data_IF_004418179442
#
_entry.id   IF_004418179442
#
_cell.length_a   1.000
_cell.length_b   1.000
_cell.length_c   1.000
_cell.angle_alpha   90.00
_cell.angle_beta   90.00
_cell.angle_gamma   90.00
#
_symmetry.space_group_name_H-M   'P 1'
#
loop_
_entity.id
_entity.type
_entity.pdbx_description
1 polymer ?
#
# COMPACT_ATOMS: atom_id res chain seq x y z
N UNK A 1 -3.42 23.80 -4.49
CA UNK A 1 -2.57 22.97 -5.50
C UNK A 1 -1.06 23.47 -5.38
N UNK A 2 -0.49 22.39 -5.15
CA UNK A 2 1.34 22.63 -5.07
C UNK A 2 1.89 22.38 -6.42
N UNK A 3 2.73 23.62 -5.95
CA UNK A 3 3.27 24.20 -7.38
C UNK A 3 4.22 23.54 -7.16
N UNK A 4 4.74 22.97 -8.49
CA UNK A 4 5.86 22.14 -8.89
C UNK A 4 6.59 22.51 -10.02
N UNK A 5 7.95 22.19 -9.38
CA UNK A 5 8.87 22.11 -10.37
C UNK A 5 8.86 21.08 -11.40
N UNK A 6 8.45 21.15 -12.85
CA UNK A 6 8.66 20.20 -13.90
C UNK A 6 10.23 19.63 -14.37
N UNK A 7 10.40 18.86 -14.55
CA UNK A 7 11.34 18.21 -14.68
C UNK A 7 11.19 17.34 -16.26
N UNK A 8 11.65 17.51 -17.25
CA UNK A 8 11.11 16.26 -18.17
C UNK A 8 12.69 15.88 -18.61
N UNK A 9 12.74 14.73 -18.44
CA UNK A 9 13.98 13.99 -18.96
C UNK A 9 14.32 13.66 -20.69
N UNK A 10 14.45 14.28 -21.76
CA UNK A 10 15.10 12.98 -23.17
C UNK A 10 16.27 12.74 -23.38
N UNK A 11 16.80 11.53 -23.48
CA UNK A 11 18.06 10.83 -23.63
C UNK A 11 17.31 10.88 -25.07
N UNK A 12 18.39 10.65 -26.09
CA UNK A 12 19.26 10.58 -27.08
C UNK A 12 19.92 9.52 -27.05
N UNK A 13 19.76 8.24 -27.57
CA UNK A 13 21.01 7.18 -27.38
C UNK A 13 20.98 7.08 -28.93
N UNK A 14 22.42 6.88 -29.15
CA UNK A 14 22.60 6.44 -30.45
C UNK A 14 23.07 4.86 -30.36
N UNK A 15 22.26 4.26 -29.19
CA UNK A 15 22.93 2.99 -28.99
C UNK A 15 22.15 1.79 -29.64
N UNK A 16 21.10 2.24 -30.53
CA UNK A 16 20.90 1.84 -31.87
C UNK A 16 21.25 1.88 -33.07
N UNK A 17 22.03 2.26 -33.44
CA UNK A 17 23.05 2.87 -34.20
C UNK A 17 24.49 1.66 -34.12
N UNK A 18 24.39 0.64 -33.97
CA UNK A 18 25.64 -0.36 -34.30
C UNK A 18 27.13 0.30 -35.09
N UNK A 19 26.46 0.99 -36.51
CA UNK A 19 27.52 1.32 -37.01
C UNK A 19 28.28 2.64 -36.28
N UNK A 20 27.82 2.89 -35.22
CA UNK A 20 28.60 4.24 -34.63
C UNK A 20 29.85 3.61 -33.61
N UNK A 21 29.63 2.93 -33.49
CA UNK A 21 31.20 2.16 -32.79
C UNK A 21 30.63 2.25 -31.03
N UNK A 22 29.47 2.33 -31.04
CA UNK A 22 29.29 2.55 -29.41
C UNK A 22 28.45 1.76 -28.70
N UNK A 23 29.22 0.43 -28.38
CA UNK A 23 28.24 -0.60 -28.11
C UNK A 23 28.09 -0.98 -26.52
N UNK A 24 28.87 0.32 -25.81
CA UNK A 24 28.90 0.14 -24.06
C UNK A 24 27.75 0.65 -23.45
N UNK A 25 27.43 0.77 -22.34
CA UNK A 25 26.54 1.51 -21.56
C UNK A 25 26.82 1.25 -20.54
N UNK A 26 27.07 2.80 -20.00
CA UNK A 26 27.10 3.48 -18.44
C UNK A 26 26.37 4.43 -17.67
N UNK A 27 26.20 3.90 -16.35
CA UNK A 27 25.44 5.36 -15.59
C UNK A 27 26.05 6.24 -15.81
N UNK A 28 25.48 7.72 -15.98
CA UNK A 28 26.03 8.27 -16.02
C UNK A 28 25.10 9.75 -14.94
N UNK A 29 25.76 10.54 -14.30
CA UNK A 29 24.68 11.90 -13.68
C UNK A 29 24.72 12.90 -14.60
N UNK A 30 23.64 13.81 -14.64
CA UNK A 30 23.03 14.75 -15.40
C UNK A 30 22.68 15.97 -14.50
N UNK A 31 23.26 16.65 -14.35
CA UNK A 31 23.22 18.12 -13.62
C UNK A 31 21.87 18.89 -14.47
N UNK A 32 20.82 19.13 -13.79
CA UNK A 32 19.78 19.82 -13.89
C UNK A 32 19.56 21.24 -13.53
N UNK A 33 19.80 23.09 -13.87
CA UNK A 33 19.96 23.82 -13.17
C UNK A 33 18.54 24.56 -13.05
N UNK A 34 17.89 24.74 -12.28
CA UNK A 34 16.06 25.15 -12.02
C UNK A 34 16.29 26.54 -12.08
N UNK A 35 15.53 27.72 -13.09
CA UNK A 35 15.47 28.78 -13.48
C UNK A 35 15.44 29.57 -12.56
N UNK A 36 14.81 29.30 -11.23
CA UNK A 36 14.75 29.61 -10.07
C UNK A 36 14.72 28.84 -9.07
N UNK A 37 14.98 29.61 -7.80
CA UNK A 37 15.21 28.27 -6.62
C UNK A 37 14.08 27.63 -6.43
N UNK A 38 14.42 26.33 -6.21
CA UNK A 38 13.18 25.02 -5.47
C UNK A 38 11.73 25.97 -4.47
N UNK A 39 12.73 26.43 -3.66
CA UNK A 39 11.38 26.86 -2.51
C UNK A 39 11.16 25.31 -1.87
N UNK A 40 9.22 25.95 -1.54
CA UNK A 40 8.97 24.41 -1.56
C UNK A 40 8.45 23.67 -2.18
N UNK A 41 8.47 23.91 -3.37
CA UNK A 41 7.91 23.26 -4.64
C UNK A 41 8.46 21.85 -4.54
N UNK A 42 7.79 20.47 -4.77
CA UNK A 42 8.37 19.39 -5.18
C UNK A 42 8.54 19.11 -6.39
N UNK A 43 9.90 18.65 -6.66
CA UNK A 43 9.89 18.37 -8.23
C UNK A 43 9.57 17.15 -8.85
N UNK A 44 8.82 17.01 -9.94
CA UNK A 44 8.64 16.05 -10.67
C UNK A 44 8.82 15.74 -12.00
N UNK A 45 9.66 14.67 -11.82
CA UNK A 45 10.71 13.91 -13.18
C UNK A 45 9.64 13.18 -14.21
N UNK A 46 9.77 13.62 -15.58
CA UNK A 46 8.91 12.91 -16.09
C UNK A 46 7.62 12.74 -15.94
N UNK A 47 6.67 13.56 -15.15
CA UNK A 47 5.53 13.47 -14.97
C UNK A 47 5.04 12.20 -13.78
N UNK A 48 6.16 11.29 -13.59
CA UNK A 48 5.77 10.11 -12.30
C UNK A 48 6.48 10.26 -11.15
N UNK A 49 7.54 10.51 -11.58
CA UNK A 49 8.44 10.48 -10.31
C UNK A 49 8.32 11.82 -9.78
N UNK A 50 7.93 11.35 -7.66
CA UNK A 50 7.87 13.12 -7.30
C UNK A 50 8.46 13.08 -6.52
N UNK A 51 9.57 14.24 -5.75
CA UNK A 51 10.51 14.44 -5.21
C UNK A 51 10.06 15.97 -4.30
N UNK A 52 10.20 15.58 -2.89
CA UNK A 52 9.60 16.69 -1.68
C UNK A 52 10.83 17.08 -1.31
N UNK A 53 11.33 18.27 -1.22
CA UNK A 53 12.40 18.97 0.45
C UNK A 53 12.47 18.33 2.05
N UNK A 54 10.77 18.04 1.87
CA UNK A 54 10.20 17.76 3.03
C UNK A 54 11.21 16.43 3.57
N UNK A 55 11.86 16.43 5.05
CA UNK A 55 12.98 15.88 5.57
C UNK A 55 13.59 15.46 4.72
N UNK A 56 14.24 15.87 3.75
CA UNK A 56 15.20 15.84 3.02
C UNK A 56 16.59 16.74 3.59
N UNK A 57 17.84 16.41 3.51
CA UNK A 57 19.08 16.96 3.91
C UNK A 57 19.61 17.86 2.46
N UNK A 58 19.16 19.08 2.36
CA UNK A 58 19.80 19.89 0.93
C UNK A 58 21.25 19.09 0.46
N UNK A 59 21.69 19.30 -0.38
CA UNK A 59 20.40 19.34 -1.43
C UNK A 59 20.08 17.96 -1.87
N UNK A 60 19.99 17.13 -1.45
CA UNK A 60 18.93 16.22 -1.70
C UNK A 60 17.93 16.42 -1.23
N UNK A 61 17.01 15.48 -2.13
CA UNK A 61 15.27 15.33 -2.24
C UNK A 61 14.77 13.76 -1.87
N UNK A 62 13.60 13.78 -1.22
CA UNK A 62 13.36 12.90 -0.91
C UNK A 62 12.35 12.49 -1.67
N UNK A 63 12.11 10.85 -2.26
CA UNK A 63 11.29 10.28 -3.38
C UNK A 63 10.44 10.17 -2.94
N UNK A 64 9.27 10.89 -3.02
CA UNK A 64 7.97 10.55 -2.61
C UNK A 64 6.98 9.38 -3.08
N UNK A 65 6.83 8.39 -1.98
CA UNK A 65 5.75 7.11 -1.91
C UNK A 65 4.85 7.26 -2.37
N UNK A 66 3.76 5.73 -2.40
CA UNK A 66 2.31 5.59 -3.56
C UNK A 66 1.88 6.70 -2.48
N UNK A 67 1.78 6.63 -1.29
CA UNK A 67 1.12 7.43 -0.87
C UNK A 67 1.62 9.09 -0.87
N UNK A 68 1.83 9.50 -1.67
CA UNK A 68 2.01 10.80 -2.04
C UNK A 68 3.77 11.63 -1.15
N UNK A 69 3.75 12.71 -1.34
CA UNK A 69 4.92 13.19 -0.35
C UNK A 69 4.65 13.48 1.39
N UNK A 70 3.57 13.94 1.40
CA UNK A 70 3.19 13.85 2.77
C UNK A 70 1.94 12.68 2.82
N UNK A 71 2.34 11.62 3.12
CA UNK A 71 1.72 10.50 3.74
C UNK A 71 0.72 10.59 4.53
N UNK A 72 -0.13 10.66 5.56
CA UNK A 72 -1.40 10.84 6.56
C UNK A 72 -0.40 10.12 7.77
N UNK A 73 0.11 10.97 9.01
CA UNK A 73 0.49 9.99 10.25
C UNK A 73 0.08 8.81 10.52
N UNK A 74 0.57 7.60 10.64
CA UNK A 74 0.25 6.19 11.26
C UNK A 74 -0.53 6.97 12.42
N UNK A 75 -1.74 6.39 12.55
CA UNK A 75 -2.48 6.48 14.07
C UNK A 75 -4.36 6.51 13.31
N UNK A 76 -4.92 6.34 14.50
CA UNK A 76 -6.44 6.00 14.15
C UNK A 76 -7.45 7.33 13.88
N UNK A 77 -7.21 7.18 12.47
CA UNK A 77 -7.83 7.85 11.22
C UNK A 77 -8.31 7.15 9.89
N UNK A 78 -9.12 7.64 9.45
CA UNK A 78 -9.67 6.97 7.97
C UNK A 78 -8.21 6.74 7.07
N UNK A 79 -7.80 8.26 6.80
CA UNK A 79 -6.94 8.24 6.30
C UNK A 79 -5.22 7.11 6.03
N UNK A 80 -5.18 6.71 7.88
CA UNK A 80 -4.15 6.41 8.05
C UNK A 80 -4.21 5.00 7.78
N UNK A 81 -5.88 4.21 7.82
CA UNK A 81 -6.33 2.84 7.40
C UNK A 81 -6.07 2.66 6.57
N UNK A 82 -6.38 3.43 5.37
CA UNK A 82 -6.08 3.72 3.76
C UNK A 82 -4.88 3.12 3.52
N UNK A 83 -3.69 3.09 3.98
CA UNK A 83 -2.05 3.23 4.41
C UNK A 83 -1.89 1.83 4.70
N UNK A 84 -2.56 1.21 6.02
CA UNK A 84 -2.82 -0.35 6.41
C UNK A 84 -3.22 -1.42 5.28
N UNK A 85 -4.21 -1.07 4.43
CA UNK A 85 -4.44 -1.68 3.26
C UNK A 85 -3.92 -2.02 2.15
N UNK A 86 -2.95 -0.77 1.91
CA UNK A 86 -2.08 -0.59 0.72
C UNK A 86 -0.58 -1.51 1.25
N UNK A 87 -0.31 -1.37 2.40
CA UNK A 87 0.61 -2.71 3.23
C UNK A 87 0.58 -3.71 2.67
N UNK A 88 -0.38 -4.03 3.19
CA UNK A 88 -0.99 -5.93 2.84
C UNK A 88 -1.23 -6.08 1.19
N UNK A 89 -0.95 -5.04 0.49
CA UNK A 89 -1.46 -5.44 -0.86
C UNK A 89 -3.20 -5.72 -0.62
N UNK A 90 -4.20 -5.24 -0.62
CA UNK A 90 -5.29 -5.30 -0.27
C UNK A 90 -5.87 -5.19 -2.07
N UNK A 91 -6.87 -6.11 -2.21
CA UNK A 91 -7.80 -5.34 -3.22
C UNK A 91 -8.23 -4.39 -3.42
N UNK A 92 -8.34 -3.80 -4.60
CA UNK A 92 -9.27 -2.76 -5.07
C UNK A 92 -10.91 -3.03 -4.51
N UNK A 93 -11.26 -2.13 -3.92
CA UNK A 93 -13.07 -2.23 -3.40
C UNK A 93 -12.59 -3.19 -2.04
N UNK A 94 -12.10 -3.42 -1.58
CA UNK A 94 -11.86 -3.70 -0.04
C UNK A 94 -12.74 -3.28 1.18
N UNK A 95 -13.91 -3.66 1.55
CA UNK A 95 -14.66 -3.72 2.84
C UNK A 95 -14.00 -3.40 3.82
N UNK A 96 -13.66 -2.58 4.97
CA UNK A 96 -13.14 -2.09 6.29
C UNK A 96 -14.66 -2.39 7.02
N UNK A 97 -14.45 -3.15 8.02
CA UNK A 97 -15.69 -3.31 8.94
C UNK A 97 -15.28 -3.03 9.98
N UNK A 98 -14.38 -3.90 10.93
CA UNK A 98 -13.77 -3.72 12.21
C UNK A 98 -12.13 -3.12 12.64
N UNK A 99 -12.56 -1.81 12.87
CA UNK A 99 -11.25 -0.80 13.62
C UNK A 99 -11.49 -0.55 15.06
N UNK A 100 -10.01 -1.51 15.58
CA UNK A 100 -9.19 -1.20 16.85
C UNK A 100 -7.82 -0.58 16.68
N UNK A 101 -8.05 0.68 17.46
CA UNK A 101 -7.08 1.04 17.32
C UNK A 101 -6.38 1.44 18.05
N UNK A 102 -5.53 2.14 18.98
CA UNK A 102 -5.03 2.93 19.93
C UNK A 102 -3.49 3.35 19.79
N UNK A 103 -3.53 3.65 18.68
CA UNK A 103 -2.62 4.69 17.95
C UNK A 103 -1.62 3.91 17.77
N UNK A 104 -0.78 3.07 18.55
CA UNK A 104 0.35 2.16 18.10
C UNK A 104 0.27 0.95 17.25
N UNK A 105 -1.21 0.38 17.74
CA UNK A 105 -2.25 -0.88 17.07
C UNK A 105 -3.09 -0.79 16.83
N UNK A 106 -3.18 -1.72 15.47
CA UNK A 106 -4.17 -1.27 14.64
C UNK A 106 -5.00 -3.33 14.63
N UNK A 107 -5.96 -3.02 14.61
CA UNK A 107 -6.71 -4.50 14.06
C UNK A 107 -7.46 -3.83 13.01
N UNK A 108 -8.00 -4.60 11.68
CA UNK A 108 -8.67 -4.27 10.90
C UNK A 108 -8.99 -5.56 10.07
N UNK A 109 -10.83 -5.49 10.42
CA UNK A 109 -11.28 -7.03 9.44
C UNK A 109 -11.94 -6.12 8.04
N UNK A 110 -11.29 -6.48 7.13
CA UNK A 110 -11.65 -6.38 5.64
C UNK A 110 -11.94 -7.34 5.14
N UNK A 111 -12.90 -7.22 4.18
CA UNK A 111 -13.88 -8.31 2.85
C UNK A 111 -13.29 -7.94 1.62
N UNK A 112 -13.40 -8.76 0.84
CA UNK A 112 -13.66 -8.14 -0.45
C UNK A 112 -13.88 -9.61 -1.17
N UNK A 113 -14.50 -9.25 -2.43
CA UNK A 113 -15.11 -10.60 -3.58
C UNK A 113 -13.95 -11.05 -4.34
N UNK A 114 -13.99 -12.26 -4.34
CA UNK A 114 -13.49 -12.93 -5.28
C UNK A 114 -13.77 -14.00 -6.47
N UNK A 115 -13.16 -13.86 -7.51
CA UNK A 115 -13.45 -13.93 -8.62
C UNK A 115 -12.92 -13.50 -10.10
N UNK A 116 -12.53 -13.77 -11.04
CA UNK A 116 -12.29 -13.03 -12.41
C UNK A 116 -12.73 -11.48 -12.49
N UNK A 117 -12.15 -10.52 -11.98
CA UNK A 117 -12.75 -9.16 -12.13
C UNK A 117 -13.79 -8.98 -12.64
N UNK A 118 -14.60 -9.37 -10.92
CA UNK A 118 -16.13 -9.26 -10.89
C UNK A 118 -16.76 -7.69 -11.32
N UNK A 119 -16.92 -6.98 -12.37
CA UNK A 119 -17.68 -5.77 -12.51
C UNK A 119 -18.99 -5.94 -12.65
N UNK A 120 -19.91 -6.68 -11.70
CA UNK A 120 -21.19 -7.32 -11.70
C UNK A 120 -21.73 -8.06 -12.04
N UNK A 121 -20.81 -9.08 -12.51
CA UNK A 121 -21.10 -10.47 -12.33
C UNK A 121 -22.08 -10.90 -11.78
N UNK A 122 -23.14 -11.78 -11.96
CA UNK A 122 -24.00 -12.76 -10.79
C UNK A 122 -23.75 -13.92 -10.97
N UNK A 123 -22.45 -14.00 -11.41
CA UNK A 123 -21.90 -15.46 -11.33
C UNK A 123 -21.82 -15.73 -9.60
N UNK A 124 -21.98 -17.44 -9.25
CA UNK A 124 -21.82 -17.34 -7.71
C UNK A 124 -20.75 -17.47 -7.10
N UNK A 125 -19.43 -17.59 -8.30
CA UNK A 125 -18.22 -17.66 -7.52
C UNK A 125 -18.12 -15.82 -7.04
N UNK A 126 -18.25 -14.74 -8.24
CA UNK A 126 -18.62 -13.52 -8.19
C UNK A 126 -19.00 -12.68 -6.34
N UNK A 127 -19.89 -13.93 -5.95
CA UNK A 127 -20.55 -13.54 -4.66
C UNK A 127 -19.76 -14.02 -3.59
N UNK A 128 -19.05 -14.69 -3.63
CA UNK A 128 -18.22 -15.41 -2.35
C UNK A 128 -17.81 -14.02 -1.98
N UNK A 129 -17.20 -13.97 -0.55
CA UNK A 129 -16.46 -13.11 -0.33
C UNK A 129 -15.53 -13.77 1.22
N UNK A 130 -14.35 -13.42 0.39
CA UNK A 130 -12.58 -13.24 1.45
C UNK A 130 -12.92 -12.52 2.99
N UNK A 131 -12.52 -12.96 4.10
CA UNK A 131 -12.50 -12.02 5.07
C UNK A 131 -11.61 -12.33 5.90
N UNK A 132 -10.39 -11.09 6.13
CA UNK A 132 -9.24 -11.40 7.00
C UNK A 132 -9.17 -10.59 8.06
N UNK A 133 -8.26 -10.94 9.10
CA UNK A 133 -8.47 -10.12 10.23
C UNK A 133 -6.51 -9.61 10.28
N UNK A 134 -6.52 -8.28 9.87
CA UNK A 134 -4.98 -8.21 9.68
C UNK A 134 -4.61 -7.27 11.65
N UNK A 135 -3.45 -7.40 11.70
CA UNK A 135 -3.07 -6.88 12.95
C UNK A 135 -1.67 -5.96 12.92
N UNK A 136 -1.62 -4.65 13.02
CA UNK A 136 -0.64 -3.97 12.53
C UNK A 136 -0.15 -3.23 13.54
N UNK A 137 1.44 -2.95 13.87
CA UNK A 137 1.90 -1.98 14.51
C UNK A 137 2.56 -0.25 13.86
N UNK A 138 2.19 0.28 14.45
CA UNK A 138 2.49 1.99 13.74
C UNK A 138 3.91 1.77 14.06
N UNK A 139 4.42 2.29 13.02
CA UNK A 139 5.61 3.45 12.59
C UNK A 139 5.71 4.05 11.52
N UNK A 140 6.88 4.86 11.67
CA UNK A 140 6.86 6.44 11.09
C UNK A 140 6.55 6.27 9.98
N UNK A 141 7.04 5.12 8.59
CA UNK A 141 7.06 4.78 7.67
C UNK A 141 5.19 4.46 7.35
N UNK A 142 4.38 4.28 8.31
CA UNK A 142 3.13 3.67 8.21
C UNK A 142 2.78 2.02 9.07
N UNK A 143 1.84 2.18 8.33
CA UNK A 143 1.73 0.57 9.24
C UNK A 143 2.12 -0.65 8.91
N UNK A 144 2.87 -1.49 9.35
CA UNK A 144 3.60 -2.58 9.61
C UNK A 144 2.73 -4.03 10.12
N UNK A 145 2.21 -4.80 8.98
CA UNK A 145 1.38 -5.82 9.24
C UNK A 145 2.49 -6.76 10.03
N UNK A 146 1.59 -7.11 10.98
CA UNK A 146 2.57 -8.07 11.98
C UNK A 146 1.77 -9.53 12.29
N UNK A 147 0.63 -9.79 11.42
CA UNK A 147 -0.21 -11.43 11.76
C UNK A 147 -1.31 -11.06 10.94
N UNK A 148 -2.07 -11.98 10.07
CA UNK A 148 -3.25 -12.28 9.68
C UNK A 148 -4.15 -13.32 10.10
N UNK A 149 -5.22 -13.59 10.42
CA UNK A 149 -5.93 -14.65 11.11
C UNK A 149 -7.59 -14.37 10.89
N UNK A 150 -8.30 -15.62 10.88
CA UNK A 150 -9.97 -15.80 10.66
C UNK A 150 -10.19 -15.80 12.54
N UNK A 151 -9.67 -16.13 13.44
CA UNK A 151 -9.42 -16.67 14.45
C UNK A 151 -9.73 -14.98 15.49
N UNK A 152 -10.68 -15.77 16.44
CA UNK A 152 -11.30 -14.51 17.45
C UNK A 152 -10.06 -14.49 18.79
N UNK A 153 -10.22 -13.69 19.62
CA UNK A 153 -9.43 -13.25 20.28
C UNK A 153 -7.98 -13.22 20.08
N UNK A 154 -7.67 -12.53 21.44
CA UNK A 154 -6.03 -12.44 21.88
C UNK A 154 -4.96 -13.68 21.59
N UNK A 155 -5.05 -14.91 21.13
CA UNK A 155 -4.17 -16.31 21.53
C UNK A 155 -3.34 -15.83 20.69
N UNK A 156 -3.82 -15.91 19.28
CA UNK A 156 -2.96 -16.25 18.15
C UNK A 156 -1.84 -14.75 17.74
N UNK A 157 -2.45 -13.41 17.94
CA UNK A 157 -1.85 -12.23 18.21
C UNK A 157 -0.57 -12.64 19.59
N UNK A 158 -1.05 -12.74 20.37
CA UNK A 158 -0.06 -12.25 21.40
C UNK A 158 1.09 -13.30 21.65
N UNK A 159 1.40 -14.92 21.34
CA UNK A 159 1.96 -15.87 20.63
C UNK A 159 3.00 -14.73 19.53
N UNK A 160 2.37 -14.22 18.59
CA UNK A 160 3.52 -13.81 17.80
C UNK A 160 4.19 -12.45 18.38
N UNK A 161 3.19 -11.77 19.02
CA UNK A 161 3.88 -10.50 19.77
C UNK A 161 2.69 -10.25 21.15
N UNK A 162 3.54 -11.13 22.02
CA UNK A 162 3.38 -10.26 23.47
C UNK A 162 2.79 -9.14 24.07
N UNK A 163 3.94 -7.89 23.39
CA UNK A 163 3.60 -6.56 23.34
C UNK A 163 1.87 -6.26 23.22
N UNK A 164 1.05 -7.06 22.22
CA UNK A 164 0.15 -6.91 21.61
C UNK A 164 -1.37 -6.64 22.99
N UNK A 165 -1.94 -5.27 22.82
CA UNK A 165 -3.13 -4.83 23.88
C UNK A 165 -4.23 -5.84 23.57
N UNK A 166 -4.43 -6.64 24.83
CA UNK A 166 -5.42 -7.29 25.03
C UNK A 166 -6.49 -6.58 25.04
N UNK A 167 -7.04 -5.48 25.06
CA UNK A 167 -8.30 -4.51 24.59
C UNK A 167 -8.52 -4.21 23.41
N UNK A 168 -7.29 -4.51 22.54
CA UNK A 168 -7.93 -4.76 21.29
C UNK A 168 -8.29 -6.14 20.63
N UNK A 169 -8.01 -7.08 21.56
CA UNK A 169 -8.19 -8.64 20.86
C UNK A 169 -9.37 -9.16 21.33
N UNK A 170 -9.61 -8.90 22.66
CA UNK A 170 -10.48 -9.77 23.63
C UNK A 170 -11.72 -10.03 23.42
N UNK A 171 -12.02 -8.64 22.26
CA UNK A 171 -14.08 -9.13 22.42
C UNK A 171 -14.42 -9.28 20.89
N UNK A 172 -12.92 -10.02 20.07
CA UNK A 172 -12.35 -10.09 18.83
C UNK A 172 -13.67 -11.66 18.75
N UNK A 173 -14.66 -11.68 17.81
CA UNK A 173 -15.13 -12.88 17.55
C UNK A 173 -14.46 -13.75 16.52
N UNK A 174 -14.39 -14.95 16.21
CA UNK A 174 -13.49 -15.31 15.08
C UNK A 174 -14.77 -14.65 14.00
N UNK A 175 -13.98 -14.54 12.12
CA UNK A 175 -14.51 -13.67 11.37
C UNK A 175 -15.77 -14.97 11.06
N UNK A 176 -16.64 -14.51 10.02
CA UNK A 176 -18.14 -15.23 9.90
C UNK A 176 -17.42 -16.36 8.71
N UNK A 177 -18.11 -17.58 8.70
CA UNK A 177 -18.01 -18.47 7.90
C UNK A 177 -17.85 -17.89 6.52
N UNK A 178 -19.31 -17.30 6.46
CA UNK A 178 -19.97 -16.41 5.27
C UNK A 178 -18.76 -15.97 4.58
N UNK A 179 -17.65 -15.38 4.91
CA UNK A 179 -16.18 -14.38 4.18
C UNK A 179 -15.51 -16.03 3.98
N UNK A 180 -15.76 -17.13 3.79
CA UNK A 180 -14.80 -18.03 3.22
C UNK A 180 -15.63 -18.62 2.17
N UNK A 181 -14.84 -19.41 1.16
CA UNK A 181 -15.38 -19.48 0.03
C UNK A 181 -16.23 -21.03 0.06
N UNK A 182 -17.54 -20.55 -0.43
CA UNK A 182 -18.19 -21.93 -0.21
C UNK A 182 -18.53 -22.61 -1.52
N UNK A 183 -17.44 -23.19 -1.66
CA UNK A 183 -17.38 -23.71 -2.98
C UNK A 183 -18.58 -25.41 -2.60
N UNK A 184 -19.57 -25.25 -3.29
CA UNK A 184 -20.38 -26.68 -3.35
C UNK A 184 -19.63 -27.13 -4.34
N UNK A 185 -19.22 -28.37 -3.71
CA UNK A 185 -18.16 -29.91 -4.70
C UNK A 185 -18.79 -29.80 -6.28
N UNK A 186 -18.08 -29.76 -6.83
CA UNK A 186 -18.38 -29.87 -8.51
C UNK A 186 -18.99 -30.66 -8.58
N UNK A 187 -20.44 -30.70 -9.13
CA UNK A 187 -21.55 -31.40 -9.89
C UNK A 187 -20.39 -32.58 -10.67
N UNK A 188 -20.38 -33.48 -10.36
CA UNK A 188 -19.42 -34.74 -11.51
C UNK A 188 -21.00 -34.89 -11.82
N UNK A 189 -21.06 -34.52 -13.06
CA UNK A 189 -22.75 -34.93 -13.38
C UNK A 189 -22.65 -36.37 -14.37
N UNK A 190 -22.63 -37.32 -14.37
CA UNK A 190 -22.28 -38.56 -15.16
C UNK A 190 -22.42 -39.01 -16.72
#
# INVERSE_FOLDING_TARGET
MTDLARVQITFTSPSGDRSSGCTEERTATAEVRLPEPLGDRDVIVDNYTRFTADGAKPPALRLCGELGCTPPATGCTTASYEQALMAVNAPDHTYRNSEKCDGKWLVLDFSWRTGPACGGSPDPACSSRLGDRWFFRAKESGWDPIFRTSAGGCQDIQRREPAFPTSLCASLAPLSPSLHPSHPPATTTP
#
